data_IF_443216561023
#
_entry.id   IF_443216561023
#
_cell.length_a   1.000
_cell.length_b   1.000
_cell.length_c   1.000
_cell.angle_alpha   90.00
_cell.angle_beta   90.00
_cell.angle_gamma   90.00
#
_symmetry.space_group_name_H-M   'P 1'
#
loop_
_entity.id
_entity.type
_entity.pdbx_description
1 polymer ?
#
# COMPACT_ATOMS: atom_id res chain seq x y z
N UNK A 1 -5.17 -5.97 -12.07
CA UNK A 1 -5.81 -4.35 -11.44
C UNK A 1 -6.68 -4.60 -13.38
N UNK A 2 -7.83 -4.76 -13.71
CA UNK A 2 -8.40 -4.47 -14.99
C UNK A 2 -10.04 -3.27 -14.40
N UNK A 3 -10.36 -2.58 -15.60
CA UNK A 3 -11.72 -1.81 -15.43
C UNK A 3 -12.80 -2.99 -15.37
N UNK A 4 -12.83 -4.20 -15.89
CA UNK A 4 -13.81 -5.24 -15.79
C UNK A 4 -13.95 -6.14 -14.17
N UNK A 5 -12.33 -5.98 -13.22
CA UNK A 5 -12.41 -6.80 -12.80
C UNK A 5 -12.00 -5.97 -11.35
N UNK A 6 -12.18 -4.81 -11.38
CA UNK A 6 -11.58 -3.62 -10.60
C UNK A 6 -12.46 -2.39 -10.59
N UNK A 7 -13.58 -2.21 -11.46
CA UNK A 7 -14.02 -1.44 -11.80
C UNK A 7 -14.00 -0.04 -10.95
N UNK A 8 -14.64 0.39 -9.32
CA UNK A 8 -14.31 1.36 -8.84
C UNK A 8 -13.06 1.72 -8.44
N UNK A 9 -11.71 0.86 -8.29
CA UNK A 9 -10.55 1.55 -8.20
C UNK A 9 -9.89 1.92 -9.13
N UNK A 10 -10.07 0.91 -10.56
CA UNK A 10 -9.48 1.53 -11.94
C UNK A 10 -10.58 2.87 -12.00
N UNK A 11 -11.93 2.90 -11.83
CA UNK A 11 -12.22 4.77 -11.72
C UNK A 11 -11.91 5.90 -11.42
N UNK A 12 -11.65 5.22 -10.15
CA UNK A 12 -10.60 6.38 -9.45
C UNK A 12 -9.33 6.55 -9.27
N UNK A 13 -8.72 5.47 -9.91
CA UNK A 13 -7.00 5.68 -10.39
C UNK A 13 -6.99 6.65 -11.65
N UNK A 14 -7.89 5.98 -12.70
CA UNK A 14 -7.92 7.18 -13.59
C UNK A 14 -8.43 8.35 -13.91
N UNK A 15 -9.54 8.76 -12.55
CA UNK A 15 -9.53 10.20 -12.30
C UNK A 15 -9.04 10.78 -11.71
N UNK A 16 -7.50 10.30 -11.41
CA UNK A 16 -6.19 10.60 -11.06
C UNK A 16 -4.80 10.94 -11.28
N UNK A 17 -4.88 9.71 -12.42
CA UNK A 17 -3.93 9.32 -13.21
C UNK A 17 -3.84 8.67 -14.73
N UNK A 18 -3.16 9.31 -15.87
CA UNK A 18 -3.26 8.23 -17.08
C UNK A 18 -2.79 7.42 -17.02
N UNK A 19 -3.35 5.90 -17.03
CA UNK A 19 -2.80 5.11 -17.51
C UNK A 19 -2.00 4.72 -18.89
N UNK A 20 -0.56 4.03 -18.87
CA UNK A 20 -0.28 4.32 -19.99
C UNK A 20 0.49 2.56 -20.34
N UNK A 21 0.73 1.71 -19.61
CA UNK A 21 1.08 0.80 -19.80
C UNK A 21 0.63 -0.41 -18.55
N UNK A 22 0.22 -1.62 -18.93
CA UNK A 22 0.10 -2.86 -17.98
C UNK A 22 0.96 -3.56 -18.74
N UNK A 23 1.36 -4.59 -18.18
CA UNK A 23 1.95 -5.65 -18.33
C UNK A 23 1.52 -6.74 -17.75
N UNK A 24 1.37 -8.12 -18.16
CA UNK A 24 1.10 -9.09 -17.19
C UNK A 24 2.49 -10.00 -17.71
N UNK A 25 3.24 -10.13 -16.57
CA UNK A 25 3.86 -11.10 -16.18
C UNK A 25 3.89 -12.40 -15.65
N UNK A 26 4.44 -13.83 -16.13
CA UNK A 26 4.25 -14.84 -15.80
C UNK A 26 4.72 -15.37 -14.82
N UNK A 27 4.12 -16.10 -13.39
CA UNK A 27 5.05 -16.18 -11.93
C UNK A 27 6.71 -16.90 -12.15
N UNK A 28 6.61 -17.59 -13.38
CA UNK A 28 8.20 -17.86 -13.42
C UNK A 28 8.98 -16.75 -13.43
N UNK A 29 9.09 -15.83 -13.78
CA UNK A 29 9.63 -14.64 -13.73
C UNK A 29 9.99 -14.43 -12.07
N UNK A 30 9.44 -14.51 -11.07
CA UNK A 30 9.94 -13.89 -10.34
C UNK A 30 9.95 -15.26 -9.33
N UNK A 31 10.05 -16.77 -9.56
CA UNK A 31 10.26 -17.61 -9.14
C UNK A 31 11.50 -17.91 -8.63
N UNK A 32 12.78 -17.30 -8.64
CA UNK A 32 13.82 -16.99 -7.62
C UNK A 32 13.85 -16.50 -6.35
N UNK A 33 12.69 -15.39 -6.42
CA UNK A 33 11.98 -14.64 -5.94
C UNK A 33 11.22 -15.17 -4.71
N UNK A 34 10.63 -16.43 -4.56
CA UNK A 34 10.29 -17.12 -3.90
C UNK A 34 8.31 -16.88 -3.92
N UNK A 35 7.81 -16.69 -5.40
CA UNK A 35 7.04 -16.15 -5.92
C UNK A 35 6.64 -16.95 -7.43
N UNK A 36 5.56 -17.85 -7.37
CA UNK A 36 5.23 -18.19 -8.65
C UNK A 36 3.78 -17.86 -9.33
N UNK A 37 3.24 -16.68 -8.94
CA UNK A 37 1.78 -15.88 -8.97
C UNK A 37 1.88 -15.26 -9.99
N UNK A 38 1.27 -15.04 -11.45
CA UNK A 38 1.06 -13.87 -12.01
C UNK A 38 1.07 -12.62 -11.70
N UNK A 39 1.57 -11.68 -12.03
CA UNK A 39 2.34 -10.22 -11.43
C UNK A 39 1.84 -8.91 -12.31
N UNK A 40 1.41 -8.01 -12.17
CA UNK A 40 1.05 -6.74 -13.14
C UNK A 40 2.09 -5.71 -13.59
N UNK A 41 3.02 -5.33 -14.00
CA UNK A 41 3.63 -4.09 -13.93
C UNK A 41 2.65 -3.27 -14.67
N UNK A 42 2.46 -2.14 -14.22
CA UNK A 42 1.69 -0.61 -14.56
C UNK A 42 2.47 0.52 -14.51
N UNK A 43 2.42 1.27 -15.55
CA UNK A 43 2.58 2.34 -15.42
C UNK A 43 1.51 3.51 -15.84
N UNK A 44 1.40 4.61 -14.66
CA UNK A 44 0.57 5.87 -14.94
C UNK A 44 1.39 7.02 -15.12
N UNK A 45 0.59 7.94 -15.59
CA UNK A 45 1.16 9.38 -15.95
C UNK A 45 0.39 10.27 -14.59
N UNK A 46 0.87 11.27 -13.98
CA UNK A 46 0.40 11.83 -12.98
C UNK A 46 0.14 13.38 -14.40
N UNK A 47 0.46 13.81 -15.21
CA UNK A 47 0.13 14.85 -16.36
C UNK A 47 -1.47 13.95 -16.73
N UNK A 48 -2.79 15.01 -17.14
CA UNK A 48 -4.18 14.27 -17.81
C UNK A 48 -3.93 14.51 -19.30
N UNK A 49 -3.19 13.74 -20.05
CA UNK A 49 -2.71 14.05 -21.41
C UNK A 49 -3.57 12.50 -21.56
N UNK A 50 -3.95 12.99 -22.80
CA UNK A 50 -4.60 11.76 -23.27
C UNK A 50 -3.55 10.82 -24.61
N UNK A 51 -3.65 10.03 -23.51
CA UNK A 51 -2.54 8.67 -24.37
C UNK A 51 -3.37 7.21 -24.30
N UNK A 52 -2.84 6.25 -25.28
CA UNK A 52 -3.08 4.82 -25.25
C UNK A 52 -2.20 4.38 -24.35
N UNK A 53 -3.10 3.45 -23.48
CA UNK A 53 -2.91 2.59 -23.20
C UNK A 53 -2.96 1.11 -23.67
N UNK A 54 -1.23 0.85 -23.25
CA UNK A 54 -0.95 -0.33 -23.70
C UNK A 54 -0.98 -1.56 -23.05
N UNK A 55 -1.62 -2.91 -23.41
CA UNK A 55 -1.89 -3.83 -22.54
C UNK A 55 -1.35 -5.28 -23.23
N UNK A 56 -0.32 -5.86 -22.25
CA UNK A 56 0.27 -6.96 -23.02
C UNK A 56 0.70 -8.19 -22.24
N UNK A 57 0.17 -9.50 -22.47
CA UNK A 57 1.23 -10.40 -21.48
C UNK A 57 2.38 -10.45 -22.05
N UNK A 58 3.54 -10.63 -21.49
CA UNK A 58 4.77 -10.60 -21.94
C UNK A 58 5.35 -12.11 -21.37
N UNK A 59 6.17 -12.79 -22.10
CA UNK A 59 7.05 -13.71 -21.66
C UNK A 59 8.13 -13.99 -20.79
N UNK A 60 8.95 -12.74 -20.81
CA UNK A 60 10.28 -12.67 -19.82
C UNK A 60 10.80 -11.19 -19.80
N UNK A 61 11.26 -10.68 -19.04
CA UNK A 61 11.61 -9.65 -18.56
C UNK A 61 12.30 -8.95 -19.26
N UNK A 62 13.03 -9.53 -20.90
CA UNK A 62 13.55 -9.00 -21.58
C UNK A 62 12.42 -8.30 -22.71
N UNK A 63 11.79 -9.05 -22.86
CA UNK A 63 10.33 -8.54 -23.61
C UNK A 63 9.84 -7.44 -22.93
N UNK A 64 9.68 -7.68 -21.55
CA UNK A 64 8.63 -6.42 -20.79
C UNK A 64 9.72 -4.94 -21.06
N UNK A 65 10.71 -5.10 -20.72
CA UNK A 65 11.95 -3.99 -20.96
C UNK A 65 11.59 -3.00 -22.34
N UNK A 66 11.42 -4.02 -23.64
CA UNK A 66 11.10 -3.14 -24.71
C UNK A 66 10.05 -2.48 -24.77
N UNK A 67 9.34 -3.13 -23.94
CA UNK A 67 7.76 -2.27 -23.70
C UNK A 67 7.74 -0.63 -22.70
N UNK A 68 8.64 -0.69 -22.06
CA UNK A 68 8.87 -0.21 -21.04
C UNK A 68 9.56 1.14 -21.64
N UNK A 69 10.61 0.91 -21.92
CA UNK A 69 11.63 1.79 -22.94
C UNK A 69 10.39 2.20 -24.13
N UNK A 70 9.72 2.05 -24.73
CA UNK A 70 8.74 1.97 -25.68
C UNK A 70 7.76 3.65 -25.12
N UNK A 71 7.13 3.20 -24.22
CA UNK A 71 6.46 4.04 -23.39
C UNK A 71 7.60 5.50 -22.68
N UNK A 72 8.72 5.10 -22.06
CA UNK A 72 9.32 5.87 -21.98
C UNK A 72 9.58 6.63 -22.94
N UNK A 73 10.40 6.41 -23.99
CA UNK A 73 10.74 7.10 -25.75
C UNK A 73 9.64 8.13 -26.11
N UNK A 74 7.83 7.88 -25.57
CA UNK A 74 6.93 8.79 -26.15
C UNK A 74 6.51 9.92 -24.96
N UNK A 75 7.37 9.90 -23.48
CA UNK A 75 6.87 10.47 -22.54
C UNK A 75 7.36 11.89 -22.43
N UNK A 76 6.38 12.60 -22.34
CA UNK A 76 6.99 14.57 -22.88
C UNK A 76 7.87 14.17 -21.59
N UNK A 77 9.35 14.79 -21.70
CA UNK A 77 10.31 15.11 -20.79
C UNK A 77 10.00 16.05 -19.63
N UNK A 78 9.18 15.18 -18.10
CA UNK A 78 9.24 16.44 -17.45
C UNK A 78 10.14 17.45 -17.00
N UNK A 79 9.87 18.63 -17.14
CA UNK A 79 10.93 19.81 -16.90
C UNK A 79 11.05 19.41 -15.37
N UNK A 80 11.98 19.54 -15.04
CA UNK A 80 13.06 19.27 -13.76
C UNK A 80 12.16 20.28 -12.61
N UNK A 81 11.46 20.96 -12.61
CA UNK A 81 11.10 22.33 -11.81
C UNK A 81 9.77 21.24 -10.69
N UNK A 82 8.92 20.26 -11.66
CA UNK A 82 7.69 19.62 -10.26
C UNK A 82 8.45 18.96 -9.84
N UNK A 83 9.65 18.74 -9.15
CA UNK A 83 10.25 17.58 -8.58
C UNK A 83 10.46 18.35 -7.47
N UNK A 84 9.35 18.09 -6.41
CA UNK A 84 9.31 18.95 -4.91
C UNK A 84 9.00 20.68 -4.70
N UNK A 85 7.55 20.89 -5.72
CA UNK A 85 7.22 21.33 -4.97
C UNK A 85 5.79 21.31 -4.38
N UNK A 86 5.10 21.16 -3.28
CA UNK A 86 3.77 21.17 -2.99
C UNK A 86 2.91 20.25 -2.60
N UNK A 87 3.00 19.20 -1.85
CA UNK A 87 1.54 18.50 -0.75
C UNK A 87 1.53 18.98 0.39
N UNK A 88 1.16 20.39 0.70
CA UNK A 88 0.17 20.55 1.66
C UNK A 88 -1.08 21.05 1.43
N UNK A 89 -1.97 20.68 2.27
CA UNK A 89 -3.44 20.29 2.25
C UNK A 89 -4.18 18.99 1.77
N UNK A 90 -4.28 18.40 3.08
CA UNK A 90 -5.10 17.70 3.50
C UNK A 90 -6.73 18.79 2.73
N UNK A 91 -7.61 17.72 2.41
CA UNK A 91 -9.38 18.60 2.57
C UNK A 91 -9.98 16.84 2.69
N UNK A 92 -10.81 17.60 2.98
CA UNK A 92 -12.25 16.43 3.32
C UNK A 92 -12.76 15.98 2.71
N UNK A 93 -12.61 14.36 2.50
CA UNK A 93 -13.46 13.45 2.07
C UNK A 93 -15.24 14.40 1.71
N UNK A 94 -15.62 14.01 0.05
CA UNK A 94 -16.90 14.39 0.31
C UNK A 94 -17.58 13.45 0.21
N UNK A 95 -18.64 13.16 0.79
CA UNK A 95 -19.49 12.18 1.40
C UNK A 95 -20.13 11.81 -0.35
N UNK A 96 -19.68 10.01 -0.29
CA UNK A 96 -20.64 9.61 -1.05
C UNK A 96 -21.65 8.81 -1.13
N UNK A 97 -22.72 9.74 -1.59
CA UNK A 97 -24.22 8.90 -0.77
C UNK A 97 -24.36 7.85 -2.32
N UNK A 98 -24.29 6.94 -1.54
CA UNK A 98 -24.48 5.11 -2.30
C UNK A 98 -25.73 4.35 -1.10
N UNK A 99 -27.07 4.36 -1.49
CA UNK A 99 -27.62 3.68 -0.03
C UNK A 99 -27.09 1.55 -0.28
N UNK A 100 -25.95 1.49 0.92
CA UNK A 100 -26.07 0.22 1.52
C UNK A 100 -26.97 0.19 2.27
N UNK A 101 -27.84 -1.12 2.20
CA UNK A 101 -28.82 -1.54 2.93
C UNK A 101 -27.96 -2.77 3.43
N UNK A 102 -27.57 -2.72 4.68
CA UNK A 102 -27.67 -3.66 5.35
C UNK A 102 -27.14 -3.07 6.94
N UNK A 103 -28.33 -3.37 7.54
CA UNK A 103 -28.41 -2.35 8.89
C UNK A 103 -26.87 -3.57 10.06
N UNK A 104 -26.15 -2.75 10.22
CA UNK A 104 -24.79 -2.90 11.24
C UNK A 104 -25.19 -1.94 12.86
N UNK A 105 -25.76 -3.15 13.39
CA UNK A 105 -25.71 -2.82 14.78
C UNK A 105 -24.79 -1.16 15.12
N UNK A 106 -25.11 -0.42 16.11
CA UNK A 106 -24.11 0.70 16.09
C UNK A 106 -23.07 -0.08 17.11
N UNK A 107 -21.57 -0.05 16.78
CA UNK A 107 -20.46 -0.03 16.90
C UNK A 107 -20.41 1.68 17.68
N UNK A 108 -20.26 2.11 18.80
CA UNK A 108 -19.42 3.20 19.52
C UNK A 108 -19.04 3.66 18.27
N UNK A 109 -19.13 4.99 17.60
CA UNK A 109 -17.50 5.42 17.25
C UNK A 109 -16.64 6.22 18.29
N UNK A 110 -15.47 5.49 18.44
CA UNK A 110 -14.54 5.99 19.21
C UNK A 110 -14.03 7.10 18.10
N UNK A 111 -14.70 8.87 18.78
CA UNK A 111 -13.96 9.99 17.98
C UNK A 111 -12.47 9.62 17.89
N UNK A 112 -11.94 9.99 16.46
CA UNK A 112 -10.48 10.29 16.35
C UNK A 112 -9.70 11.16 16.87
N UNK A 113 -9.39 11.05 17.95
CA UNK A 113 -8.50 11.40 19.11
C UNK A 113 -7.52 12.22 17.94
N UNK A 114 -7.06 13.00 17.51
CA UNK A 114 -6.09 13.80 16.69
C UNK A 114 -5.06 13.71 17.55
N UNK A 115 -4.50 12.84 16.27
CA UNK A 115 -3.02 12.02 16.82
C UNK A 115 -1.69 13.67 16.66
N UNK A 116 -1.95 14.01 18.02
CA UNK A 116 -1.02 15.22 18.57
C UNK A 116 0.66 14.31 18.47
N UNK A 117 2.00 14.75 18.14
CA UNK A 117 2.77 14.36 18.56
C UNK A 117 3.05 14.82 20.18
N UNK A 118 3.24 13.60 20.85
CA UNK A 118 3.58 13.96 22.33
C UNK A 118 4.71 13.33 22.44
N UNK A 119 5.86 13.71 23.07
CA UNK A 119 7.07 13.15 23.64
C UNK A 119 6.53 11.89 24.36
N UNK A 120 7.50 11.07 23.87
CA UNK A 120 7.15 9.66 25.05
C UNK A 120 8.64 9.09 25.51
N UNK A 121 8.07 9.10 26.86
CA UNK A 121 9.05 9.03 27.57
C UNK A 121 9.54 7.25 28.10
N UNK A 122 10.65 6.55 27.61
CA UNK A 122 10.80 5.01 28.09
C UNK A 122 11.77 4.79 28.95
N UNK A 123 12.39 3.35 29.39
CA UNK A 123 13.69 3.47 30.25
C UNK A 123 14.18 2.58 29.73
N UNK A 124 15.58 2.04 29.26
CA UNK A 124 16.15 1.26 29.07
C UNK A 124 16.41 0.37 29.78
N UNK A 125 16.44 -1.15 29.44
CA UNK A 125 17.07 -2.26 30.47
C UNK A 125 18.51 -2.75 29.59
N UNK A 126 19.34 -2.89 30.68
CA UNK A 126 20.82 -3.06 29.89
C UNK A 126 20.53 -4.67 29.58
N UNK A 127 20.27 -5.78 30.33
CA UNK A 127 19.62 -7.01 29.66
C UNK A 127 18.36 -6.70 29.48
N UNK A 128 18.10 -7.79 28.28
CA UNK A 128 16.72 -7.85 27.72
C UNK A 128 16.24 -8.94 28.96
N UNK A 129 14.70 -8.63 28.98
CA UNK A 129 13.64 -9.04 29.58
C UNK A 129 13.48 -10.58 29.36
N UNK A 130 13.09 -11.63 30.12
CA UNK A 130 12.84 -12.42 30.24
C UNK A 130 11.52 -12.39 28.82
N UNK A 131 11.37 -13.60 27.81
CA UNK A 131 10.66 -13.11 27.02
C UNK A 131 10.02 -14.76 26.88
N UNK A 132 9.63 -14.99 27.89
CA UNK A 132 8.90 -16.21 28.61
C UNK A 132 7.82 -17.01 27.13
N UNK A 133 7.93 -18.00 26.30
CA UNK A 133 7.15 -18.51 25.18
C UNK A 133 5.33 -18.56 25.59
N UNK A 134 4.79 -18.00 25.28
CA UNK A 134 3.20 -18.26 25.39
C UNK A 134 3.18 -19.91 24.70
N UNK A 135 3.87 -20.28 23.40
CA UNK A 135 3.06 -21.43 22.86
C UNK A 135 4.74 -21.91 22.15
N UNK A 136 5.13 -22.95 21.37
CA UNK A 136 6.23 -24.05 20.72
C UNK A 136 6.72 -22.43 19.91
N UNK A 137 5.76 -21.47 19.39
CA UNK A 137 6.17 -20.47 18.06
C UNK A 137 5.84 -19.30 18.56
N UNK A 138 5.69 -19.10 19.60
CA UNK A 138 4.99 -17.74 19.94
C UNK A 138 5.72 -17.16 21.15
N UNK A 139 5.91 -15.97 21.74
CA UNK A 139 6.45 -15.20 22.60
C UNK A 139 5.85 -14.43 23.18
N UNK A 140 5.41 -13.55 24.33
CA UNK A 140 4.78 -12.32 24.82
C UNK A 140 5.34 -11.75 23.70
N UNK A 141 3.94 -10.89 23.31
CA UNK A 141 4.31 -9.40 22.37
C UNK A 141 4.34 -8.31 23.21
N UNK A 142 5.67 -7.84 23.96
CA UNK A 142 6.48 -7.14 24.30
C UNK A 142 7.68 -6.45 23.94
N UNK A 143 8.54 -5.13 24.19
CA UNK A 143 9.69 -4.78 24.39
C UNK A 143 10.81 -5.56 25.12
N UNK A 144 11.38 -6.09 24.94
CA UNK A 144 12.28 -6.47 26.24
C UNK A 144 13.35 -5.50 26.55
N UNK A 145 13.68 -4.98 25.70
CA UNK A 145 15.12 -3.91 26.27
C UNK A 145 14.54 -2.49 26.43
N UNK A 146 12.81 -2.01 26.75
CA UNK A 146 12.48 -0.62 26.77
C UNK A 146 10.97 -0.92 27.73
N UNK A 147 11.05 0.21 28.79
CA UNK A 147 9.55 0.05 29.43
C UNK A 147 8.72 1.26 28.70
N UNK A 148 7.52 1.40 28.15
CA UNK A 148 7.12 2.28 28.25
C UNK A 148 5.91 2.81 29.25
N UNK A 149 5.62 3.96 30.16
CA UNK A 149 4.81 4.06 30.93
C UNK A 149 3.53 3.87 30.39
N UNK A 150 2.97 2.94 30.97
CA UNK A 150 1.23 3.05 30.46
C UNK A 150 0.91 1.99 28.82
N UNK A 151 1.79 1.35 28.61
CA UNK A 151 1.89 0.62 27.17
C UNK A 151 0.48 -0.32 28.31
N UNK A 152 0.10 -0.55 27.10
CA UNK A 152 -1.34 -2.00 27.12
C UNK A 152 -0.77 -3.19 26.69
N UNK A 153 -1.50 -4.51 27.09
CA UNK A 153 -0.95 -5.75 26.03
C UNK A 153 -1.54 -5.19 24.55
N UNK A 154 -1.13 -5.84 23.70
CA UNK A 154 -1.40 -6.14 22.62
C UNK A 154 -2.82 -6.76 22.58
N UNK A 155 -4.03 -6.05 21.96
CA UNK A 155 -5.13 -6.41 22.06
C UNK A 155 -6.04 -7.59 21.21
N UNK A 156 -4.94 -8.25 20.71
CA UNK A 156 -5.27 -9.28 20.19
C UNK A 156 -4.26 -10.57 20.27
N UNK A 157 -4.97 -11.51 20.75
CA UNK A 157 -4.21 -12.72 21.67
C UNK A 157 -3.15 -13.39 20.29
N UNK A 158 -2.33 -13.83 20.35
CA UNK A 158 -1.22 -14.39 19.36
C UNK A 158 -1.69 -16.09 19.54
N UNK A 159 -2.62 -16.16 18.72
CA UNK A 159 -2.96 -17.45 18.37
C UNK A 159 -2.48 -18.47 17.54
N UNK A 160 -2.20 -19.83 17.53
CA UNK A 160 -1.93 -20.42 16.45
C UNK A 160 -2.70 -20.56 15.35
N UNK A 161 -2.27 -20.76 14.01
CA UNK A 161 -3.33 -20.78 12.59
C UNK A 161 -3.13 -22.12 12.30
#
# INVERSE_FOLDING_TARGET
>A
FTPERDAAHWSRACGLLTPRLALTMPGQVYRKLGTSVETQLMVFDKVQEDGEMIRVPVRDLDEALAYVDAVAATRPEMRPAQRAEAIPHARPTVPSSAPRKIAAAPVAASKPQANAVRPLSFTSFEAPRDNTPISDIYARYRPQRIEIAGAQEHPTPLVES
#
